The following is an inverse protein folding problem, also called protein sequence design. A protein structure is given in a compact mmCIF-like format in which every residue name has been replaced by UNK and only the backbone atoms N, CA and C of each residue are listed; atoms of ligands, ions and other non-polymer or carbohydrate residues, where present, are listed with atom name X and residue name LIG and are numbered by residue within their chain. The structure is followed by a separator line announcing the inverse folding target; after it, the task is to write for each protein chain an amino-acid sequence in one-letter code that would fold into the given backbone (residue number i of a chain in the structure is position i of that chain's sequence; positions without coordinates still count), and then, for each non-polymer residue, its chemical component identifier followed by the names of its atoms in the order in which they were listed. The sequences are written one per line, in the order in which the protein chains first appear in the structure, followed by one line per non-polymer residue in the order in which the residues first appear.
data_IF_185408961167
#
_entry.id   IF_185408961167
#
_cell.length_a   1.000
_cell.length_b   1.000
_cell.length_c   1.000
_cell.angle_alpha   90.00
_cell.angle_beta   90.00
_cell.angle_gamma   90.00
#
_symmetry.space_group_name_H-M   'P 1'
#
loop_
_entity.id
_entity.type
_entity.pdbx_description
1 polymer ?
#
# COMPACT_ATOMS: atom_id res chain seq x y z
N UNK A 1 -24.42 6.16 16.69
CA UNK A 1 -24.71 6.76 15.15
C UNK A 1 -23.36 6.49 14.65
N UNK A 2 -22.39 6.89 15.17
CA UNK A 2 -21.05 7.43 14.41
C UNK A 2 -19.69 6.22 14.99
N UNK A 3 -19.77 5.10 14.89
CA UNK A 3 -18.83 4.00 14.79
C UNK A 3 -19.06 3.17 13.74
N UNK A 4 -20.03 3.48 12.78
CA UNK A 4 -20.07 2.94 11.28
C UNK A 4 -19.08 3.76 10.36
N UNK A 5 -19.37 4.85 10.16
CA UNK A 5 -18.76 5.15 9.29
C UNK A 5 -16.94 5.30 9.53
N UNK A 6 -16.84 5.08 10.85
CA UNK A 6 -15.17 5.53 11.20
C UNK A 6 -14.51 4.07 10.78
N UNK A 7 -15.30 2.93 11.30
CA UNK A 7 -15.37 1.16 10.60
C UNK A 7 -14.97 1.44 9.09
N UNK A 8 -15.94 2.17 8.45
CA UNK A 8 -15.39 1.83 7.03
C UNK A 8 -14.60 2.71 6.69
N UNK A 9 -14.28 4.01 6.97
CA UNK A 9 -12.55 5.03 6.53
C UNK A 9 -11.77 3.93 6.95
N UNK A 10 -11.75 3.22 8.03
CA UNK A 10 -10.39 2.03 8.53
C UNK A 10 -10.32 1.32 7.51
N UNK A 11 -11.05 0.29 6.93
CA UNK A 11 -11.21 -0.30 6.33
C UNK A 11 -10.72 0.15 4.77
N UNK A 12 -11.20 1.37 4.03
CA UNK A 12 -11.14 1.86 3.43
C UNK A 12 -9.22 2.59 2.76
N UNK A 13 -8.77 2.71 4.34
CA UNK A 13 -7.28 3.01 4.49
C UNK A 13 -6.17 1.86 4.22
N UNK A 14 -6.92 1.05 4.98
CA UNK A 14 -6.10 -0.23 4.84
C UNK A 14 -6.41 -1.00 3.84
N UNK A 15 -7.50 -1.23 3.01
CA UNK A 15 -7.55 -1.68 1.80
C UNK A 15 -6.53 -0.87 0.58
N UNK A 16 -6.48 0.07 0.77
CA UNK A 16 -5.49 0.99 0.11
C UNK A 16 -4.23 0.79 0.28
N UNK A 17 -3.59 0.94 1.56
CA UNK A 17 -2.28 0.64 1.76
C UNK A 17 -2.41 -0.95 1.31
N UNK A 18 -2.38 -1.69 1.45
CA UNK A 18 -2.54 -3.85 0.76
C UNK A 18 -3.17 -3.24 -0.75
N UNK A 19 -3.56 -2.74 -1.40
CA UNK A 19 -3.15 -2.74 -2.81
C UNK A 19 -2.20 -1.77 -3.48
N UNK A 20 -1.38 -0.97 -2.73
CA UNK A 20 -0.17 -0.79 -3.44
C UNK A 20 0.92 -1.60 -3.20
N UNK A 21 1.05 -2.40 -2.42
CA UNK A 21 1.52 -3.35 -1.88
C UNK A 21 1.90 -4.33 -2.82
N UNK A 22 0.42 -5.18 -3.01
CA UNK A 22 0.28 -6.22 -4.01
C UNK A 22 0.44 -5.76 -5.61
N UNK A 23 1.48 -4.56 -6.21
CA UNK A 23 1.96 -4.34 -7.23
C UNK A 23 3.91 -4.17 -6.99
N UNK A 24 3.99 -4.22 -5.54
CA UNK A 24 5.66 -4.64 -5.44
C UNK A 24 5.56 -5.80 -5.61
N UNK A 25 4.77 -6.61 -4.60
CA UNK A 25 4.88 -8.44 -4.26
C UNK A 25 4.48 -8.84 -6.10
N UNK A 26 3.73 -8.44 -7.40
CA UNK A 26 3.91 -8.73 -8.32
C UNK A 26 5.27 -8.63 -9.06
N UNK A 27 6.02 -7.66 -9.19
CA UNK A 27 7.28 -6.77 -8.98
C UNK A 27 8.42 -8.36 -8.61
N UNK A 28 8.19 -7.84 -7.53
CA UNK A 28 9.07 -9.16 -6.28
C UNK A 28 8.68 -10.75 -6.92
N UNK A 29 7.69 -10.95 -7.56
CA UNK A 29 7.50 -12.63 -7.44
C UNK A 29 8.23 -12.71 -9.12
N UNK A 30 8.40 -11.40 -10.09
CA UNK A 30 8.93 -11.94 -11.18
C UNK A 30 10.30 -11.90 -11.02
N UNK A 31 11.26 -11.17 -10.26
CA UNK A 31 12.65 -10.33 -10.37
C UNK A 31 12.84 -9.69 -11.17
N UNK A 32 12.21 -8.67 -10.93
CA UNK A 32 11.89 -7.71 -12.46
C UNK A 32 13.02 -6.64 -11.49
N UNK A 33 14.12 -6.36 -11.10
CA UNK A 33 15.11 -5.54 -10.36
C UNK A 33 16.09 -4.64 -11.43
N UNK A 34 15.96 -5.19 -12.25
CA UNK A 34 17.36 -4.55 -13.14
C UNK A 34 16.85 -3.99 -14.25
N UNK A 35 17.38 -3.29 -15.03
CA UNK A 35 16.86 -2.84 -16.80
C UNK A 35 17.10 -4.19 -17.51
N UNK A 36 18.23 -4.93 -17.44
CA UNK A 36 18.34 -6.02 -18.17
C UNK A 36 17.07 -7.24 -17.94
N UNK A 37 16.62 -7.12 -16.88
CA UNK A 37 15.54 -8.18 -16.76
C UNK A 37 14.13 -7.13 -17.04
N UNK A 38 14.02 -6.11 -17.43
CA UNK A 38 12.86 -5.37 -17.12
C UNK A 38 11.72 -6.22 -18.44
N UNK A 39 10.28 -6.02 -17.69
CA UNK A 39 9.25 -6.67 -18.50
C UNK A 39 7.84 -5.36 -18.55
N UNK A 40 7.12 -5.94 -19.61
CA UNK A 40 6.07 -5.20 -19.94
C UNK A 40 4.94 -5.29 -18.60
N UNK A 41 3.67 -4.48 -18.40
CA UNK A 41 2.82 -4.33 -17.53
C UNK A 41 2.12 -5.83 -17.84
N UNK A 42 1.85 -6.46 -19.01
CA UNK A 42 1.12 -7.68 -18.90
C UNK A 42 1.88 -8.71 -18.51
N UNK A 43 2.99 -8.89 -19.30
CA UNK A 43 3.77 -9.96 -18.56
C UNK A 43 4.29 -9.78 -16.72
N UNK A 44 3.88 -8.73 -16.56
CA UNK A 44 3.55 -8.95 -14.63
C UNK A 44 2.78 -9.03 -14.59
N UNK A 45 1.86 -9.41 -15.12
CA UNK A 45 0.27 -9.21 -14.81
C UNK A 45 -0.45 -7.93 -14.19
N UNK A 46 -0.11 -7.20 -14.29
CA UNK A 46 -0.32 -5.41 -13.47
C UNK A 46 -0.94 -4.72 -14.70
N UNK A 47 -2.36 -3.58 -14.13
CA UNK A 47 -3.06 -3.03 -15.15
C UNK A 47 -2.33 -1.66 -14.71
N UNK A 48 -2.17 -0.51 -15.84
CA UNK A 48 -1.79 0.48 -15.86
C UNK A 48 -3.07 1.31 -15.23
N UNK A 49 -2.89 1.53 -13.80
CA UNK A 49 -3.82 2.15 -13.13
C UNK A 49 -2.88 3.58 -11.97
N UNK A 50 -3.93 4.31 -11.97
CA UNK A 50 -3.22 5.23 -11.34
C UNK A 50 -2.13 5.25 -9.82
N UNK A 51 -2.44 3.90 -9.41
CA UNK A 51 -1.99 3.09 -8.20
C UNK A 51 -0.22 3.08 -8.45
N UNK A 52 -0.32 2.56 -9.87
CA UNK A 52 0.53 2.01 -10.87
C UNK A 52 2.02 3.51 -11.14
N UNK A 53 0.84 4.58 -11.80
CA UNK A 53 1.56 5.56 -11.98
C UNK A 53 2.30 6.05 -10.94
N UNK A 54 1.60 6.32 -9.58
CA UNK A 54 1.84 6.86 -8.33
C UNK A 54 3.47 6.11 -7.64
N UNK A 55 3.11 4.79 -8.18
CA UNK A 55 4.10 3.94 -7.63
C UNK A 55 5.90 4.14 -8.75
N UNK A 56 5.30 4.83 -10.21
CA UNK A 56 6.23 5.17 -10.72
C UNK A 56 7.24 6.58 -10.35
N UNK A 57 6.26 7.66 -9.66
CA UNK A 57 6.17 9.13 -9.55
C UNK A 57 7.27 8.91 -8.31
N UNK A 58 6.86 7.85 -7.74
CA UNK A 58 7.72 7.77 -6.11
C UNK A 58 9.38 7.04 -6.55
N UNK A 59 9.47 6.70 -8.34
CA UNK A 59 11.06 6.21 -8.49
C UNK A 59 10.93 4.39 -7.94
N UNK A 60 9.99 3.68 -7.49
CA UNK A 60 10.04 2.09 -7.25
C UNK A 60 10.10 1.83 -8.04
N UNK A 61 8.88 1.81 -9.13
CA UNK A 61 9.11 1.36 -10.49
C UNK A 61 9.53 2.31 -11.36
N UNK A 62 10.69 1.77 -11.85
CA UNK A 62 11.77 2.59 -13.08
C UNK A 62 10.90 2.44 -14.32
N UNK A 63 10.30 3.42 -15.33
CA UNK A 63 10.30 2.71 -16.70
C UNK A 63 11.76 2.74 -17.78
N UNK A 64 11.63 1.95 -18.16
CA UNK A 64 12.67 1.75 -19.82
C UNK A 64 11.56 1.73 -20.76
N UNK A 65 12.60 1.97 -21.93
CA UNK A 65 12.09 1.43 -23.32
C UNK A 65 11.51 0.65 -23.66
N UNK A 66 10.39 0.83 -24.94
CA UNK A 66 9.36 -0.06 -25.15
C UNK A 66 8.11 -0.56 -24.16
N UNK A 67 7.97 0.22 -22.95
CA UNK A 67 6.90 0.51 -21.92
C UNK A 67 7.11 -1.22 -20.93
N UNK A 68 8.61 -1.04 -21.02
CA UNK A 68 8.95 -1.93 -20.25
C UNK A 68 9.39 -1.36 -18.48
N UNK A 69 9.45 -1.97 -17.34
CA UNK A 69 9.54 -1.80 -16.07
C UNK A 69 10.70 -2.48 -15.00
N UNK A 70 10.89 -1.62 -14.64
CA UNK A 70 12.23 -2.73 -13.30
C UNK A 70 11.45 -2.20 -12.04
N UNK A 71 11.96 -3.06 -11.10
CA UNK A 71 11.23 -1.98 -9.57
C UNK A 71 13.17 -1.79 -8.85
N UNK A 72 13.23 -0.93 -8.41
CA UNK A 72 14.23 -0.80 -7.83
C UNK A 72 13.91 -1.24 -5.91
N UNK A 73 14.64 -2.22 -5.54
CA UNK A 73 14.59 -3.10 -4.60
C UNK A 73 14.40 -1.98 -3.35
N UNK A 74 15.22 -1.39 -3.24
CA UNK A 74 15.83 -1.00 -1.81
C UNK A 74 14.27 0.63 -1.50
N UNK A 75 14.48 0.92 -2.69
CA UNK A 75 13.18 1.63 -2.83
C UNK A 75 11.86 1.41 -2.05
N UNK A 76 11.95 -0.15 -2.97
CA UNK A 76 10.33 -1.05 -2.84
C UNK A 76 10.40 -1.29 -0.97
N UNK A 77 11.78 -1.33 -0.97
CA UNK A 77 11.78 -2.09 0.95
C UNK A 77 11.51 -1.08 1.49
N UNK A 78 12.01 0.32 1.56
CA UNK A 78 12.07 1.23 2.13
C UNK A 78 10.63 1.98 2.04
N UNK A 79 9.78 1.55 1.13
CA UNK A 79 8.23 1.79 0.94
C UNK A 79 7.21 1.35 1.39
N UNK A 80 7.77 -0.32 1.46
CA UNK A 80 7.21 -1.92 2.22
C UNK A 80 7.45 -1.21 3.47
N UNK A 81 8.41 -1.10 4.54
CA UNK A 81 8.80 -1.02 5.76
C UNK A 81 7.55 0.62 6.18
N UNK A 82 7.85 1.95 5.53
CA UNK A 82 6.95 2.65 5.69
C UNK A 82 5.80 2.70 6.00
N UNK A 83 4.91 1.82 5.02
CA UNK A 83 3.66 1.27 5.07
C UNK A 83 3.51 0.54 6.10
N UNK A 84 4.04 -0.63 6.62
CA UNK A 84 3.84 -1.43 7.62
C UNK A 84 3.69 -0.67 8.81
N UNK A 85 4.60 0.14 9.15
CA UNK A 85 4.70 1.33 10.14
C UNK A 85 3.69 1.68 10.00
N UNK A 86 2.80 3.07 8.67
CA UNK A 86 1.88 3.76 8.73
C UNK A 86 0.36 2.82 8.65
N UNK A 87 0.37 1.52 8.62
CA UNK A 87 -0.68 0.41 9.41
C UNK A 87 -0.47 0.65 10.87
N UNK A 88 0.42 0.07 11.38
CA UNK A 88 0.63 -0.02 12.87
C UNK A 88 -0.08 1.04 13.68
N UNK A 89 0.44 2.14 12.94
CA UNK A 89 0.29 3.24 13.55
C UNK A 89 -0.93 3.50 13.32
N UNK A 90 -1.98 3.70 12.56
CA UNK A 90 -3.34 3.73 12.01
C UNK A 90 -3.85 2.67 12.86
N UNK A 91 -3.87 1.80 13.07
CA UNK A 91 -4.39 0.21 13.70
C UNK A 91 -4.36 0.70 15.36
N UNK A 92 -3.20 1.23 15.80
CA UNK A 92 -3.46 1.69 17.07
C UNK A 92 -4.52 2.62 17.39
N UNK A 93 -4.11 3.54 16.76
CA UNK A 93 -4.87 4.76 16.87
C UNK A 93 -6.30 4.49 17.07
N UNK A 94 -6.85 3.87 15.95
CA UNK A 94 -8.32 3.16 16.07
C UNK A 94 -8.76 2.39 16.56
N UNK A 95 -7.69 1.91 17.45
CA UNK A 95 -7.86 0.97 18.87
C UNK A 95 -8.00 1.72 19.98
N UNK A 96 -7.03 3.01 20.01
CA UNK A 96 -7.17 3.84 21.15
C UNK A 96 -8.60 4.42 21.28
N UNK A 97 -9.07 5.10 20.21
CA UNK A 97 -10.28 5.68 19.69
C UNK A 97 -11.50 4.82 20.33
N UNK A 98 -11.36 3.33 19.58
CA UNK A 98 -12.23 2.36 19.82
C UNK A 98 -12.50 1.70 21.26
N UNK A 99 -11.40 1.98 22.36
CA UNK A 99 -11.29 1.91 23.77
C UNK A 99 -12.14 3.01 24.69
N UNK A 100 -11.31 4.69 24.24
CA UNK A 100 -11.86 5.73 24.57
C UNK A 100 -13.21 5.34 24.55
N UNK A 101 -14.14 5.24 23.61
CA UNK A 101 -15.56 5.60 22.73
C UNK A 101 -16.25 4.85 24.05
N UNK A 102 -15.93 2.99 24.06
CA UNK A 102 -16.33 2.23 25.11
C UNK A 102 -16.06 2.80 26.30
N UNK A 103 -15.64 3.30 26.92
CA UNK A 103 -15.26 3.46 28.55
C UNK A 103 -15.93 4.63 28.39
N UNK A 104 -16.18 5.88 27.81
CA UNK A 104 -17.15 7.10 28.36
C UNK A 104 -18.45 6.51 27.68
N UNK A 105 -19.05 5.64 27.09
CA UNK A 105 -19.91 5.48 27.18
C UNK A 105 -20.68 4.33 27.63
N UNK A 106 -19.58 3.79 28.81
CA UNK A 106 -20.04 3.00 30.19
C UNK A 106 -19.57 3.64 31.36
N UNK A 107 -19.43 4.70 31.37
CA UNK A 107 -19.43 5.66 32.38
C UNK A 107 -20.64 6.89 32.37
N UNK A 108 -21.15 6.27 31.49
CA UNK A 108 -22.35 7.59 31.08
C UNK A 108 -23.89 7.00 31.46
N UNK A 109 -23.93 5.65 31.22
CA UNK A 109 -25.25 4.79 32.39
C UNK A 109 -24.58 4.92 33.37
#
# INVERSE_FOLDING_TARGET
MYTIPIIIIYHLIIFWIFFQLRYIRKFKKQKVFNAGVSKTLSQIGVKDSWIFKRLVDKGIIIPVKEKRYYMDEEKALEYSKKRRGLFYSITLLFLVLFFFFLNNFNNGI
#
